data_IF_804403407003
#
_entry.id   IF_804403407003
#
_cell.length_a   1.000
_cell.length_b   1.000
_cell.length_c   1.000
_cell.angle_alpha   90.00
_cell.angle_beta   90.00
_cell.angle_gamma   90.00
#
_symmetry.space_group_name_H-M   'P 1'
#
loop_
_entity.id
_entity.type
_entity.pdbx_description
1 polymer ?
#
# COMPACT_ATOMS: atom_id res chain seq x y z
N UNK A 1 -104.23 16.86 59.63
CA UNK A 1 -103.79 16.10 58.87
C UNK A 1 -102.66 16.72 57.77
N UNK A 2 -102.54 18.05 56.90
CA UNK A 2 -102.10 18.46 56.57
C UNK A 2 -100.45 18.33 56.50
N UNK A 3 -100.16 18.41 57.69
CA UNK A 3 -98.85 18.49 58.07
C UNK A 3 -97.97 17.21 58.24
N UNK A 4 -98.81 16.09 58.39
CA UNK A 4 -97.78 14.78 58.13
C UNK A 4 -98.11 14.63 57.34
N UNK A 5 -98.81 14.49 55.95
CA UNK A 5 -98.11 14.63 54.77
C UNK A 5 -96.64 14.96 54.07
N UNK A 6 -96.37 16.48 54.03
CA UNK A 6 -95.44 17.00 54.19
C UNK A 6 -94.31 16.11 54.60
N UNK A 7 -94.21 16.29 55.93
CA UNK A 7 -92.85 15.38 56.77
C UNK A 7 -92.89 14.27 56.21
N UNK A 8 -93.70 12.92 55.60
CA UNK A 8 -93.62 12.26 54.76
C UNK A 8 -92.73 11.92 53.61
N UNK A 9 -93.36 13.03 52.82
CA UNK A 9 -92.68 13.50 51.68
C UNK A 9 -91.51 14.10 51.59
N UNK A 10 -91.05 14.78 52.39
CA UNK A 10 -89.89 14.86 52.65
C UNK A 10 -88.84 14.19 53.56
N UNK A 11 -89.16 12.80 54.18
CA UNK A 11 -88.42 11.44 54.29
C UNK A 11 -88.43 10.97 53.37
N UNK A 12 -89.30 10.35 52.41
CA UNK A 12 -89.28 9.43 51.32
C UNK A 12 -88.02 10.40 50.38
N UNK A 13 -87.96 11.72 50.24
CA UNK A 13 -87.15 12.22 49.20
C UNK A 13 -85.76 12.42 49.51
N UNK A 14 -85.77 12.24 51.04
CA UNK A 14 -84.19 12.22 51.56
C UNK A 14 -83.03 10.41 51.38
N UNK A 15 -84.29 9.80 51.45
CA UNK A 15 -84.03 8.45 51.49
C UNK A 15 -83.21 7.57 50.20
N UNK A 16 -83.74 8.18 48.64
CA UNK A 16 -83.37 8.20 47.49
C UNK A 16 -81.70 8.55 46.99
N UNK A 17 -81.10 9.25 48.09
CA UNK A 17 -79.87 10.09 47.80
C UNK A 17 -78.65 9.20 48.27
N UNK A 18 -78.80 8.40 48.94
CA UNK A 18 -77.27 7.71 49.92
C UNK A 18 -76.80 6.45 48.54
N UNK A 19 -75.42 7.15 48.16
CA UNK A 19 -74.60 6.51 47.72
C UNK A 19 -73.75 5.59 48.62
N UNK A 20 -74.70 4.17 48.78
CA UNK A 20 -73.54 3.70 49.35
C UNK A 20 -72.12 3.05 49.18
N UNK A 21 -71.07 3.83 49.89
CA UNK A 21 -69.69 3.85 49.23
C UNK A 21 -69.57 2.28 50.53
N UNK A 22 -68.58 1.42 49.77
CA UNK A 22 -68.23 -0.06 50.84
C UNK A 22 -66.57 0.42 51.12
N UNK A 23 -65.98 1.26 51.88
CA UNK A 23 -65.19 1.42 52.89
C UNK A 23 -65.14 0.23 53.76
N UNK A 24 -64.18 -0.96 53.98
CA UNK A 24 -63.95 -1.03 54.92
C UNK A 24 -62.96 -0.86 55.84
N UNK A 25 -63.04 -0.29 56.73
CA UNK A 25 -62.16 -0.05 57.66
C UNK A 25 -61.89 1.53 57.27
N UNK A 26 -62.44 2.46 56.39
CA UNK A 26 -61.80 3.50 56.41
C UNK A 26 -63.63 4.25 56.15
N UNK A 27 -63.54 5.96 56.47
CA UNK A 27 -64.94 6.74 56.80
C UNK A 27 -64.56 6.84 55.27
N UNK A 28 -63.33 7.31 54.43
CA UNK A 28 -63.31 8.32 53.46
C UNK A 28 -62.74 7.14 52.60
N UNK A 29 -62.99 6.07 51.60
CA UNK A 29 -62.59 5.64 50.62
C UNK A 29 -62.24 6.06 49.10
N UNK A 30 -61.19 5.56 49.11
CA UNK A 30 -60.45 6.40 47.58
C UNK A 30 -60.66 5.58 45.91
N UNK A 31 -61.77 4.05 46.39
CA UNK A 31 -62.08 3.41 45.41
C UNK A 31 -63.50 3.03 46.02
N UNK A 32 -64.40 2.43 44.89
CA UNK A 32 -65.23 2.21 45.17
C UNK A 32 -65.29 0.82 46.25
N UNK A 33 -64.47 -0.42 46.46
CA UNK A 33 -64.06 -1.05 47.32
C UNK A 33 -62.53 -0.61 47.59
N UNK A 34 -62.64 -0.08 48.73
CA UNK A 34 -61.27 -0.25 49.63
C UNK A 34 -61.49 -0.90 51.00
N UNK A 35 -60.26 -1.92 51.10
CA UNK A 35 -60.11 -2.54 52.44
C UNK A 35 -58.89 -2.02 52.83
N UNK A 36 -59.12 -1.49 54.06
CA UNK A 36 -57.67 -0.70 54.96
C UNK A 36 -57.44 -1.73 55.94
N UNK A 37 -56.03 -2.08 56.06
CA UNK A 37 -55.59 -3.30 56.86
C UNK A 37 -55.47 -2.61 58.07
N UNK A 38 -55.63 -3.45 59.30
CA UNK A 38 -55.37 -3.21 60.44
C UNK A 38 -53.16 -3.01 60.80
N UNK A 39 -52.77 -1.71 61.38
CA UNK A 39 -51.66 -1.62 61.17
C UNK A 39 -50.97 -2.25 62.55
N UNK A 40 -51.97 -3.30 63.25
CA UNK A 40 -51.22 -4.05 64.30
C UNK A 40 -51.97 -4.92 64.62
N UNK A 41 -51.54 -6.42 64.30
CA UNK A 41 -51.96 -7.51 64.58
C UNK A 41 -51.95 -8.41 65.78
N UNK A 42 -52.42 -8.84 66.52
CA UNK A 42 -52.40 -9.91 67.08
C UNK A 42 -51.91 -10.89 66.95
N UNK A 43 -51.80 -12.06 67.70
CA UNK A 43 -51.57 -13.79 67.34
C UNK A 43 -52.54 -13.97 66.59
N UNK A 44 -52.63 -14.71 65.94
CA UNK A 44 -53.75 -15.30 64.89
C UNK A 44 -54.99 -14.43 64.06
N UNK A 45 -54.73 -13.14 63.85
CA UNK A 45 -54.86 -12.23 63.40
C UNK A 45 -54.39 -12.10 61.74
N UNK A 46 -54.99 -11.86 60.64
CA UNK A 46 -54.49 -11.67 59.36
C UNK A 46 -54.78 -10.42 58.83
N UNK A 47 -54.64 -9.65 58.15
CA UNK A 47 -55.31 -8.50 57.27
C UNK A 47 -55.35 -9.87 55.98
N UNK A 48 -56.59 -9.15 55.04
CA UNK A 48 -56.10 -9.86 53.74
C UNK A 48 -57.67 -10.14 52.81
N UNK A 49 -57.67 -10.75 52.18
CA UNK A 49 -58.97 -11.22 51.62
C UNK A 49 -58.79 -12.54 50.83
N UNK A 50 -59.55 -13.61 51.19
CA UNK A 50 -59.91 -14.64 50.41
C UNK A 50 -60.37 -14.40 48.76
N UNK A 51 -59.66 -14.60 48.01
CA UNK A 51 -60.56 -14.52 46.79
C UNK A 51 -61.07 -16.02 46.35
N UNK A 52 -61.75 -16.58 45.24
CA UNK A 52 -62.64 -18.02 45.00
C UNK A 52 -61.60 -18.82 44.70
N UNK A 53 -61.09 -19.69 45.08
CA UNK A 53 -60.39 -20.58 45.23
C UNK A 53 -60.91 -21.74 44.21
N UNK A 54 -59.96 -22.53 43.10
CA UNK A 54 -60.54 -23.02 41.93
C UNK A 54 -59.82 -24.42 42.08
N UNK A 55 -60.06 -26.15 41.48
CA UNK A 55 -59.31 -27.05 41.34
C UNK A 55 -58.50 -27.05 40.35
N UNK A 56 -59.78 -26.04 39.17
CA UNK A 56 -59.21 -25.97 37.51
C UNK A 56 -59.82 -25.03 37.19
N UNK A 57 -59.24 -24.61 35.97
CA UNK A 57 -59.56 -22.92 35.40
C UNK A 57 -60.74 -23.29 34.78
N UNK A 58 -61.48 -22.59 33.94
CA UNK A 58 -62.76 -22.81 33.05
C UNK A 58 -62.11 -22.39 32.21
N UNK A 59 -63.06 -23.51 31.18
CA UNK A 59 -62.20 -23.58 29.96
C UNK A 59 -64.09 -23.68 28.84
N UNK A 60 -63.43 -23.41 27.55
CA UNK A 60 -64.54 -23.44 26.71
C UNK A 60 -65.88 -23.08 26.95
N UNK A 61 -66.90 -23.61 26.75
CA UNK A 61 -68.29 -23.08 27.31
C UNK A 61 -68.83 -22.67 28.79
N UNK A 62 -67.70 -22.90 29.33
CA UNK A 62 -67.07 -22.70 31.20
C UNK A 62 -66.74 -21.11 31.33
N UNK A 63 -66.17 -20.67 30.15
CA UNK A 63 -65.07 -19.71 30.58
C UNK A 63 -66.15 -18.60 30.69
N UNK A 64 -65.86 -17.37 31.20
CA UNK A 64 -66.48 -16.32 31.62
C UNK A 64 -66.72 -15.33 30.42
N UNK A 65 -67.87 -14.78 30.26
CA UNK A 65 -67.82 -13.39 28.93
C UNK A 65 -67.04 -12.56 29.19
N UNK A 66 -66.40 -11.96 28.08
CA UNK A 66 -66.18 -10.34 27.87
C UNK A 66 -66.52 -9.53 29.13
N UNK A 67 -67.67 -9.55 29.33
CA UNK A 67 -68.20 -8.72 30.21
C UNK A 67 -67.31 -9.19 31.90
N UNK A 68 -67.27 -9.92 31.76
CA UNK A 68 -66.58 -10.40 32.88
C UNK A 68 -65.08 -10.23 32.81
N UNK A 69 -64.58 -9.84 32.38
CA UNK A 69 -63.19 -9.65 32.50
C UNK A 69 -62.30 -8.54 33.54
N UNK A 70 -61.33 -9.23 34.13
CA UNK A 70 -60.65 -8.72 35.20
C UNK A 70 -61.32 -9.57 36.41
N UNK A 71 -62.23 -10.34 36.28
CA UNK A 71 -62.35 -11.52 37.52
C UNK A 71 -61.07 -12.63 37.16
N UNK A 72 -61.02 -12.24 39.11
CA UNK A 72 -60.06 -12.95 39.73
C UNK A 72 -59.81 -14.55 40.46
N UNK A 73 -58.99 -15.40 39.94
CA UNK A 73 -59.08 -16.59 40.91
C UNK A 73 -57.77 -16.90 41.21
N UNK A 74 -58.10 -18.06 42.29
CA UNK A 74 -57.17 -18.71 42.89
C UNK A 74 -57.02 -20.11 42.36
N UNK A 75 -55.91 -20.48 41.81
CA UNK A 75 -55.68 -21.60 41.21
C UNK A 75 -54.88 -22.64 42.36
N UNK A 76 -55.60 -23.54 43.24
CA UNK A 76 -54.97 -24.43 44.28
C UNK A 76 -54.40 -25.61 44.00
N UNK A 77 -54.14 -25.82 43.05
CA UNK A 77 -53.19 -27.13 42.19
C UNK A 77 -54.11 -27.91 40.66
N UNK A 78 -53.45 -28.00 39.90
CA UNK A 78 -53.92 -28.96 38.80
C UNK A 78 -53.63 -28.68 37.41
N UNK A 79 -54.06 -28.51 36.17
CA UNK A 79 -53.32 -28.91 35.33
C UNK A 79 -52.54 -27.72 35.10
N UNK A 80 -52.26 -26.53 35.74
CA UNK A 80 -51.71 -25.30 35.35
C UNK A 80 -51.35 -25.03 36.78
N UNK A 81 -49.74 -24.18 36.31
CA UNK A 81 -49.37 -23.00 37.86
C UNK A 81 -50.21 -22.68 38.71
N UNK A 82 -49.99 -23.20 39.96
CA UNK A 82 -51.27 -22.80 41.22
C UNK A 82 -50.74 -21.63 41.52
N UNK A 83 -51.94 -20.33 41.16
CA UNK A 83 -51.39 -19.33 41.68
C UNK A 83 -52.67 -18.39 41.60
N UNK A 84 -52.63 -16.96 41.06
CA UNK A 84 -53.32 -15.76 40.94
C UNK A 84 -53.61 -15.66 39.40
N UNK A 85 -54.80 -15.97 39.26
CA UNK A 85 -55.31 -15.82 37.65
C UNK A 85 -56.59 -14.83 37.61
N UNK A 86 -56.22 -14.06 36.77
CA UNK A 86 -57.00 -12.85 36.17
C UNK A 86 -57.71 -13.15 34.59
N UNK A 87 -59.15 -13.14 34.08
CA UNK A 87 -59.52 -13.27 33.18
C UNK A 87 -59.37 -11.89 32.18
N UNK A 88 -58.84 -12.02 30.74
CA UNK A 88 -58.16 -11.05 29.85
C UNK A 88 -59.88 -10.76 28.93
N UNK A 89 -60.47 -11.44 29.29
CA UNK A 89 -61.46 -11.02 28.51
C UNK A 89 -62.05 -12.80 27.46
N UNK A 90 -60.61 -13.33 27.07
CA UNK A 90 -60.67 -14.54 26.18
C UNK A 90 -60.14 -15.87 27.26
N UNK A 91 -59.42 -15.73 27.74
CA UNK A 91 -58.88 -16.61 28.65
C UNK A 91 -58.41 -16.32 30.19
N UNK A 92 -58.03 -17.01 31.09
CA UNK A 92 -57.38 -17.00 32.49
C UNK A 92 -55.67 -17.03 32.36
N UNK A 93 -55.00 -15.82 32.73
CA UNK A 93 -53.99 -15.28 32.39
C UNK A 93 -53.34 -15.39 33.88
N UNK A 94 -52.26 -16.58 34.39
CA UNK A 94 -51.61 -16.41 35.64
C UNK A 94 -50.52 -14.60 35.81
N UNK A 95 -51.23 -14.30 36.57
CA UNK A 95 -50.19 -12.98 37.08
C UNK A 95 -48.68 -12.83 37.58
N UNK A 96 -48.60 -14.36 38.01
CA UNK A 96 -46.96 -14.60 38.12
C UNK A 96 -46.35 -14.99 36.74
N UNK A 97 -46.97 -15.03 35.86
CA UNK A 97 -46.58 -15.33 34.12
C UNK A 97 -46.80 -14.05 33.67
N UNK A 98 -46.09 -13.08 33.71
CA UNK A 98 -46.21 -11.81 33.05
C UNK A 98 -45.05 -11.89 32.50
N UNK A 99 -44.51 -12.40 31.17
CA UNK A 99 -42.99 -12.41 30.43
C UNK A 99 -42.33 -13.19 30.36
N UNK A 100 -42.56 -14.22 28.99
CA UNK A 100 -41.28 -15.09 28.46
C UNK A 100 -41.50 -16.07 27.68
N UNK A 101 -42.51 -16.42 27.10
CA UNK A 101 -42.47 -17.58 26.29
C UNK A 101 -41.63 -17.63 24.73
N UNK A 102 -41.69 -16.43 24.37
CA UNK A 102 -40.46 -15.69 23.63
C UNK A 102 -39.33 -14.99 23.87
N UNK A 103 -38.04 -14.96 24.71
CA UNK A 103 -37.31 -14.26 24.93
C UNK A 103 -36.15 -13.61 23.41
N UNK A 104 -35.69 -12.19 23.72
CA UNK A 104 -35.04 -11.81 22.27
C UNK A 104 -33.78 -12.70 22.17
N UNK A 105 -33.08 -12.61 23.77
CA UNK A 105 -31.65 -13.68 23.17
C UNK A 105 -32.42 -14.67 24.65
N UNK A 106 -31.56 -16.24 24.19
CA UNK A 106 -31.25 -17.38 24.90
C UNK A 106 -29.77 -16.89 25.72
N UNK A 107 -29.83 -17.75 26.79
CA UNK A 107 -28.72 -18.67 27.74
C UNK A 107 -27.87 -19.49 26.44
N UNK A 108 -26.53 -19.09 26.24
CA UNK A 108 -26.27 -19.65 25.01
C UNK A 108 -25.86 -21.33 24.86
N UNK A 109 -26.55 -21.74 23.87
CA UNK A 109 -26.91 -23.45 23.61
C UNK A 109 -27.63 -23.69 24.49
N UNK A 110 -28.77 -23.30 24.38
CA UNK A 110 -30.10 -23.90 25.20
C UNK A 110 -31.46 -22.92 24.68
N UNK A 111 -32.32 -23.51 24.76
CA UNK A 111 -33.76 -22.17 25.35
C UNK A 111 -34.40 -21.59 25.89
N UNK A 112 -33.37 -21.40 27.27
CA UNK A 112 -33.47 -20.74 28.16
C UNK A 112 -33.59 -19.16 28.25
N UNK A 113 -34.38 -18.29 28.36
CA UNK A 113 -34.43 -16.81 28.60
C UNK A 113 -33.13 -16.78 28.96
N UNK A 114 -32.36 -15.91 28.53
CA UNK A 114 -30.95 -14.90 29.57
C UNK A 114 -31.85 -13.78 30.63
N UNK A 115 -32.11 -13.85 31.37
CA UNK A 115 -32.08 -13.30 32.56
C UNK A 115 -31.13 -11.99 33.37
N UNK A 116 -30.01 -12.17 33.29
CA UNK A 116 -28.90 -11.23 33.82
C UNK A 116 -27.72 -10.95 33.21
N UNK A 117 -27.33 -10.27 33.72
CA UNK A 117 -26.39 -9.01 33.46
C UNK A 117 -24.84 -9.86 32.60
N UNK A 118 -24.63 -11.13 33.75
CA UNK A 118 -23.35 -12.18 33.65
C UNK A 118 -23.52 -12.99 32.42
N UNK A 119 -24.32 -13.18 32.13
CA UNK A 119 -25.05 -14.30 31.28
C UNK A 119 -24.38 -14.48 30.26
N UNK A 120 -24.26 -15.46 29.26
CA UNK A 120 -23.63 -15.69 28.09
C UNK A 120 -24.76 -15.91 27.12
N UNK A 121 -25.12 -14.77 26.41
CA UNK A 121 -26.51 -14.67 25.22
C UNK A 121 -26.53 -15.03 24.26
N UNK A 122 -26.99 -15.71 23.50
CA UNK A 122 -27.41 -15.98 21.85
C UNK A 122 -28.94 -15.97 21.72
N UNK A 123 -28.58 -16.03 20.20
CA UNK A 123 -30.19 -15.99 19.09
C UNK A 123 -29.84 -16.53 17.89
N UNK A 124 -30.87 -17.49 17.50
CA UNK A 124 -30.67 -17.89 16.14
C UNK A 124 -30.60 -16.94 15.04
N UNK A 125 -31.80 -15.81 15.13
CA UNK A 125 -32.05 -15.05 13.84
C UNK A 125 -31.33 -13.68 14.12
N UNK A 126 -31.30 -13.31 12.56
CA UNK A 126 -30.63 -12.16 12.63
C UNK A 126 -30.79 -10.74 13.83
N UNK A 127 -29.81 -9.63 14.19
CA UNK A 127 -30.14 -8.75 14.54
C UNK A 127 -30.00 -7.70 13.86
N UNK A 128 -30.76 -6.54 13.75
CA UNK A 128 -30.63 -5.14 13.36
C UNK A 128 -30.64 -4.02 14.51
N UNK A 129 -29.61 -3.33 15.06
CA UNK A 129 -29.36 -2.49 15.86
C UNK A 129 -29.60 -1.06 15.15
N UNK A 130 -30.94 0.01 15.23
CA UNK A 130 -30.90 1.07 14.40
C UNK A 130 -31.28 1.55 13.02
N UNK A 131 -31.45 0.04 12.14
CA UNK A 131 -31.42 0.07 10.71
C UNK A 131 -32.90 -0.95 10.36
N UNK A 132 -32.93 -0.20 9.36
CA UNK A 132 -34.06 -0.99 8.59
C UNK A 132 -33.83 -2.60 7.83
N UNK A 133 -32.46 -2.46 7.59
CA UNK A 133 -32.09 -3.57 6.45
C UNK A 133 -31.69 -4.94 7.87
N UNK A 134 -32.04 -6.35 7.22
CA UNK A 134 -32.00 -7.42 7.83
C UNK A 134 -31.98 -8.49 6.50
N UNK A 135 -30.43 -8.23 5.98
CA UNK A 135 -29.40 -8.87 5.38
C UNK A 135 -28.40 -9.87 6.28
N UNK A 136 -28.01 -9.66 7.44
CA UNK A 136 -27.00 -10.13 7.69
C UNK A 136 -27.52 -10.35 9.65
N UNK A 137 -26.32 -11.30 10.19
CA UNK A 137 -26.83 -11.93 11.49
C UNK A 137 -26.58 -10.55 12.90
N UNK A 138 -25.55 -9.53 12.42
CA UNK A 138 -25.38 -8.89 13.00
C UNK A 138 -25.21 -7.39 11.44
N UNK A 139 -26.39 -6.81 11.90
CA UNK A 139 -26.25 -5.35 11.16
C UNK A 139 -26.62 -3.60 11.87
N UNK A 140 -25.55 -2.86 11.79
CA UNK A 140 -25.46 -2.02 12.75
C UNK A 140 -25.48 -0.75 11.41
N UNK A 141 -26.50 0.37 11.52
CA UNK A 141 -26.68 0.94 10.67
C UNK A 141 -26.81 2.70 11.31
N UNK A 142 -26.34 3.33 10.55
CA UNK A 142 -26.52 4.98 11.03
C UNK A 142 -27.62 6.04 9.98
N UNK A 143 -28.61 5.30 10.37
CA UNK A 143 -29.49 6.47 10.06
C UNK A 143 -29.45 7.78 10.29
N UNK A 144 -29.59 8.83 8.91
CA UNK A 144 -29.41 10.09 9.57
C UNK A 144 -29.99 11.47 8.69
N UNK A 145 -30.81 12.00 9.46
CA UNK A 145 -31.35 13.20 8.19
C UNK A 145 -30.86 14.72 8.80
N UNK A 146 -29.69 14.65 9.48
CA UNK A 146 -29.36 16.18 10.18
C UNK A 146 -28.00 15.97 10.32
N UNK A 147 -26.92 17.55 10.39
CA UNK A 147 -25.58 17.05 10.56
C UNK A 147 -25.12 18.06 12.06
N UNK A 148 -24.84 17.03 13.02
CA UNK A 148 -23.23 17.13 13.97
C UNK A 148 -22.69 16.32 14.23
N UNK A 149 -21.82 16.28 14.26
CA UNK A 149 -20.36 15.10 14.39
C UNK A 149 -19.62 14.11 14.08
N UNK A 150 -18.74 13.20 14.55
CA UNK A 150 -18.39 11.99 13.97
C UNK A 150 -19.27 11.28 14.32
N UNK A 151 -20.02 10.53 13.39
CA UNK A 151 -20.48 9.09 13.32
C UNK A 151 -19.83 7.95 13.48
N UNK A 152 -20.10 6.94 14.30
CA UNK A 152 -19.40 5.96 14.90
C UNK A 152 -20.36 4.50 14.70
N UNK A 153 -20.47 4.14 13.56
CA UNK A 153 -21.20 2.44 13.57
C UNK A 153 -20.98 1.38 14.86
N UNK A 154 -19.49 1.14 14.49
CA UNK A 154 -19.03 0.42 15.67
C UNK A 154 -17.66 1.06 16.52
N UNK A 155 -17.20 1.04 17.27
CA UNK A 155 -15.80 0.92 18.17
C UNK A 155 -15.70 -0.15 19.22
N UNK A 156 -14.41 -0.90 18.77
CA UNK A 156 -13.96 -1.87 19.75
C UNK A 156 -12.96 -1.13 20.35
N UNK A 157 -12.67 -1.29 21.42
CA UNK A 157 -11.94 -0.87 22.26
C UNK A 157 -10.86 -1.90 23.48
N UNK A 158 -9.87 -2.59 23.03
CA UNK A 158 -9.43 -3.72 24.24
C UNK A 158 -8.28 -3.19 25.07
N UNK A 159 -8.78 -2.44 26.11
CA UNK A 159 -8.10 -1.94 27.13
C UNK A 159 -7.69 -2.72 28.26
N UNK A 160 -7.61 -4.14 27.79
CA UNK A 160 -6.75 -4.56 28.57
C UNK A 160 -5.41 -4.58 29.37
N UNK A 161 -5.43 -4.24 30.99
CA UNK A 161 -4.33 -3.92 31.64
C UNK A 161 -3.07 -4.42 31.89
N UNK A 162 -3.03 -5.70 31.77
CA UNK A 162 -2.42 -7.08 32.01
C UNK A 162 -1.03 -6.68 31.07
N UNK A 163 0.27 -6.97 32.01
CA UNK A 163 1.25 -7.00 31.53
C UNK A 163 1.97 -8.41 31.26
N UNK A 164 1.37 -9.35 30.88
CA UNK A 164 1.61 -10.62 30.20
C UNK A 164 1.86 -10.57 29.15
N UNK A 165 2.88 -11.62 29.11
CA UNK A 165 3.46 -11.84 27.46
C UNK A 165 2.63 -12.67 26.44
N UNK A 166 1.46 -12.52 26.92
CA UNK A 166 0.39 -13.50 25.92
C UNK A 166 -0.31 -12.13 24.70
N UNK A 167 -0.64 -12.68 23.70
CA UNK A 167 -1.39 -11.82 22.39
C UNK A 167 -3.08 -11.05 22.73
N UNK A 168 -3.17 -10.18 22.47
CA UNK A 168 -4.52 -9.66 22.48
C UNK A 168 -4.96 -9.29 21.22
N UNK A 169 -6.32 -9.43 21.08
CA UNK A 169 -6.96 -9.05 19.95
C UNK A 169 -8.16 -8.09 20.11
N UNK A 170 -8.16 -7.14 19.54
CA UNK A 170 -9.61 -6.10 19.69
C UNK A 170 -10.64 -7.03 18.82
N UNK A 171 -10.63 -7.25 16.93
CA UNK A 171 -11.03 -7.84 16.32
C UNK A 171 -10.44 -9.28 16.52
N UNK A 172 -10.70 -10.52 16.17
CA UNK A 172 -10.16 -11.74 16.20
C UNK A 172 -11.38 -12.27 14.48
N UNK A 173 -10.83 -12.37 13.67
CA UNK A 173 -12.17 -12.50 12.52
C UNK A 173 -11.48 -13.77 11.51
N UNK A 174 -12.34 -14.39 11.47
CA UNK A 174 -11.64 -16.27 10.67
C UNK A 174 -12.93 -16.53 9.84
N UNK A 175 -13.10 -16.65 8.45
CA UNK A 175 -13.82 -17.34 7.26
C UNK A 175 -13.29 -18.34 6.57
N UNK A 176 -14.19 -20.05 7.41
CA UNK A 176 -13.88 -21.02 6.92
C UNK A 176 -14.61 -21.32 6.35
N UNK A 177 -15.54 -20.42 5.80
CA UNK A 177 -16.40 -21.37 4.47
C UNK A 177 -16.33 -22.20 3.47
N UNK A 178 -16.67 -22.85 3.22
CA UNK A 178 -16.28 -24.26 2.51
C UNK A 178 -17.14 -23.63 0.95
N UNK A 179 -17.30 -22.22 0.71
CA UNK A 179 -17.61 -21.87 -0.68
C UNK A 179 -16.99 -22.35 -1.67
N UNK A 180 -17.33 -22.06 -2.68
CA UNK A 180 -16.64 -22.53 -3.92
C UNK A 180 -16.58 -21.02 -4.92
N UNK A 181 -17.56 -20.11 -4.02
CA UNK A 181 -16.97 -18.83 -4.64
C UNK A 181 -16.34 -17.74 -3.91
N UNK A 182 -15.89 -16.84 -3.94
CA UNK A 182 -15.09 -15.54 -3.28
C UNK A 182 -15.12 -15.94 -2.09
N UNK A 183 -13.78 -15.95 -1.33
CA UNK A 183 -14.40 -15.80 0.05
C UNK A 183 -13.55 -14.42 0.66
N UNK A 184 -13.58 -13.54 1.60
CA UNK A 184 -13.59 -12.37 2.14
C UNK A 184 -13.33 -12.39 3.19
N UNK A 185 -12.63 -12.23 4.29
CA UNK A 185 -12.11 -11.94 5.14
C UNK A 185 -12.99 -11.02 6.03
N UNK A 186 -12.50 -9.40 5.34
CA UNK A 186 -12.98 -8.26 5.62
C UNK A 186 -12.75 -7.60 3.84
N UNK A 187 -14.31 -7.18 4.10
CA UNK A 187 -14.74 -6.33 2.58
C UNK A 187 -15.05 -5.08 3.62
N UNK A 188 -14.15 -3.73 2.94
CA UNK A 188 -14.43 -2.76 3.17
C UNK A 188 -15.02 -2.16 2.00
N UNK A 189 -16.05 -1.54 1.38
CA UNK A 189 -16.67 -0.92 0.37
C UNK A 189 -16.54 0.65 1.29
N UNK A 190 -15.68 1.60 0.63
CA UNK A 190 -15.73 3.15 0.54
C UNK A 190 -16.29 3.86 -0.38
N UNK A 191 -17.91 4.43 -0.49
CA UNK A 191 -18.15 4.81 -1.90
C UNK A 191 -19.11 5.73 -1.40
N UNK A 192 -18.67 6.86 -1.58
CA UNK A 192 -19.95 8.21 -1.77
C UNK A 192 -20.00 9.31 -2.44
N UNK A 193 -21.01 9.97 -2.78
CA UNK A 193 -20.65 11.44 -3.10
C UNK A 193 -20.20 12.29 -2.37
N UNK A 194 -19.39 12.91 -2.48
CA UNK A 194 -18.63 13.51 -1.19
C UNK A 194 -17.23 14.22 -2.03
N UNK A 195 -16.82 15.41 -1.51
CA UNK A 195 -15.54 16.38 -1.73
C UNK A 195 -14.38 15.81 -1.14
N UNK A 196 -14.91 14.99 0.29
CA UNK A 196 -13.71 15.08 1.24
C UNK A 196 -13.00 13.68 0.76
N UNK A 197 -11.41 12.93 1.49
CA UNK A 197 -10.79 11.79 1.36
C UNK A 197 -11.59 10.70 1.67
N UNK A 198 -11.58 9.56 0.95
CA UNK A 198 -12.37 8.52 0.99
C UNK A 198 -11.11 8.03 1.35
N UNK A 199 -10.99 7.16 2.61
CA UNK A 199 -9.86 6.16 2.97
C UNK A 199 -10.63 5.12 3.44
N UNK A 200 -10.14 3.79 3.04
CA UNK A 200 -10.45 2.41 2.91
C UNK A 200 -10.10 2.06 4.54
N UNK A 201 -9.07 1.98 5.03
CA UNK A 201 -8.45 1.63 5.79
C UNK A 201 -7.34 2.74 6.35
N UNK A 202 -7.20 2.31 7.73
CA UNK A 202 -6.19 3.76 8.21
C UNK A 202 -6.11 3.16 9.18
N UNK A 203 -4.38 2.77 9.50
CA UNK A 203 -3.86 2.03 10.53
C UNK A 203 -2.86 2.88 10.93
N UNK A 204 -2.73 3.10 12.31
CA UNK A 204 -2.05 3.85 13.10
C UNK A 204 -0.95 2.87 14.07
N UNK A 205 0.14 2.52 13.89
CA UNK A 205 0.53 1.86 15.22
C UNK A 205 1.98 2.65 15.74
N UNK A 206 1.79 2.66 16.77
CA UNK A 206 3.02 3.78 17.87
C UNK A 206 3.50 3.28 18.71
N UNK A 207 4.62 2.97 18.98
CA UNK A 207 5.52 2.88 20.12
C UNK A 207 5.39 3.75 21.64
N UNK A 208 5.49 3.11 22.88
CA UNK A 208 5.38 4.09 23.53
C UNK A 208 7.40 4.56 24.15
N UNK A 209 8.18 4.41 23.20
CA UNK A 209 9.66 5.00 23.11
C UNK A 209 10.59 3.35 24.49
N UNK A 210 9.73 2.58 24.37
CA UNK A 210 10.28 1.40 25.36
C UNK A 210 10.71 0.32 24.48
N UNK A 211 10.41 -0.10 23.38
CA UNK A 211 9.86 -1.14 22.74
C UNK A 211 11.35 -1.71 21.95
N UNK A 212 12.15 -2.82 22.13
CA UNK A 212 13.01 -3.10 21.95
C UNK A 212 12.94 -4.19 20.84
N UNK A 213 11.29 -4.42 20.22
CA UNK A 213 10.93 -5.23 18.91
C UNK A 213 10.39 -4.52 17.77
N UNK A 214 10.44 -5.10 16.82
CA UNK A 214 9.56 -4.42 15.37
C UNK A 214 8.31 -4.18 16.14
N UNK A 215 7.87 -3.03 15.37
CA UNK A 215 6.94 -2.66 14.82
C UNK A 215 6.16 -2.97 13.37
N UNK A 216 5.42 -3.28 13.30
CA UNK A 216 4.68 -4.18 12.27
C UNK A 216 3.39 -3.48 12.16
N UNK A 217 2.92 -2.70 10.74
CA UNK A 217 1.71 -1.45 10.64
C UNK A 217 0.56 -2.92 10.60
N UNK A 218 1.15 -3.10 8.96
CA UNK A 218 0.46 -4.53 8.06
C UNK A 218 1.26 -5.83 7.97
N UNK A 219 0.85 -6.99 8.62
CA UNK A 219 1.91 -8.11 8.26
C UNK A 219 0.43 -9.26 7.66
N UNK A 220 1.06 -9.45 6.54
CA UNK A 220 0.50 -10.23 5.32
C UNK A 220 1.02 -12.00 5.51
N UNK A 221 0.47 -12.72 5.38
CA UNK A 221 1.25 -14.41 5.23
C UNK A 221 0.28 -14.99 4.68
N UNK A 222 0.14 -14.82 3.67
CA UNK A 222 -0.24 -15.83 2.21
C UNK A 222 0.78 -16.76 2.24
N UNK A 223 0.09 -18.44 3.11
CA UNK A 223 0.92 -19.25 3.48
C UNK A 223 1.34 -20.63 1.61
N UNK A 224 1.54 -21.46 2.11
CA UNK A 224 2.32 -22.73 1.31
C UNK A 224 0.46 -22.78 0.38
N UNK A 225 1.07 -22.95 -1.05
CA UNK A 225 0.19 -22.63 -2.15
C UNK A 225 0.34 -24.20 -2.32
N UNK A 226 -0.74 -25.65 -2.00
CA UNK A 226 -0.37 -26.72 -2.26
C UNK A 226 -1.35 -26.87 -3.24
N UNK A 227 -0.82 -27.08 -4.68
CA UNK A 227 -1.30 -27.76 -5.68
C UNK A 227 -2.06 -26.57 -7.11
N UNK A 228 -2.05 -26.80 -8.46
CA UNK A 228 -2.45 -25.90 -9.24
C UNK A 228 -1.33 -24.42 -9.21
N UNK A 229 -1.58 -24.58 -10.53
CA UNK A 229 -0.19 -23.28 -11.91
C UNK A 229 -1.05 -22.17 -11.06
N UNK A 230 -1.49 -21.47 -10.27
CA UNK A 230 -2.18 -20.15 -9.26
C UNK A 230 -1.28 -18.74 -9.39
N UNK A 231 -1.71 -18.41 -9.84
CA UNK A 231 -0.87 -17.18 -9.68
C UNK A 231 -1.75 -16.68 -8.12
N UNK A 232 -0.71 -16.36 -7.46
CA UNK A 232 -0.96 -15.70 -5.72
C UNK A 232 -0.48 -14.74 -5.66
N UNK A 233 -1.21 -13.49 -5.10
CA UNK A 233 -0.69 -12.28 -5.14
C UNK A 233 -0.47 -12.02 -3.26
N UNK A 234 0.48 -11.92 -2.30
CA UNK A 234 1.09 -10.82 -1.18
C UNK A 234 0.07 -9.86 -1.09
N UNK A 235 0.12 -8.53 -1.94
CA UNK A 235 -1.02 -7.73 -2.01
C UNK A 235 -0.74 -7.10 -3.41
N UNK A 236 -1.87 -6.92 -3.89
CA UNK A 236 -2.35 -6.69 -5.09
C UNK A 236 -3.56 -5.28 -4.82
N UNK A 237 -2.63 -4.16 -5.89
CA UNK A 237 -2.97 -3.11 -5.41
C UNK A 237 -3.55 -2.44 -7.09
N UNK A 238 -4.74 -2.31 -7.44
CA UNK A 238 -5.14 -2.00 -8.35
C UNK A 238 -5.29 0.57 -8.38
N UNK A 239 -5.35 1.00 -9.30
CA UNK A 239 -5.77 2.32 -9.19
C UNK A 239 -6.18 2.93 -11.00
N UNK A 240 -7.27 3.23 -10.71
CA UNK A 240 -7.75 3.81 -11.56
C UNK A 240 -8.80 2.94 -13.11
N UNK A 241 -8.63 4.09 -14.16
CA UNK A 241 -9.43 3.21 -15.39
C UNK A 241 -8.78 3.97 -16.21
N UNK A 242 -9.31 3.95 -17.66
CA UNK A 242 -9.37 4.51 -18.89
C UNK A 242 -9.87 6.16 -18.77
N UNK A 243 -10.79 6.20 -17.63
CA UNK A 243 -11.68 7.30 -17.30
C UNK A 243 -10.51 8.13 -16.40
N UNK A 244 -9.68 7.72 -15.56
CA UNK A 244 -9.13 8.15 -14.67
C UNK A 244 -8.45 9.93 -14.68
N UNK A 245 -8.60 10.76 -13.84
CA UNK A 245 -8.07 11.85 -14.43
C UNK A 245 -7.17 12.35 -12.87
N UNK A 246 -5.81 13.13 -12.43
CA UNK A 246 -5.23 13.01 -12.09
C UNK A 246 -3.97 12.19 -11.60
N UNK A 247 -3.21 12.34 -11.37
CA UNK A 247 -1.73 11.76 -10.73
C UNK A 247 -2.21 10.28 -10.02
N UNK A 248 -2.06 9.07 -10.12
CA UNK A 248 -2.21 8.30 -9.10
C UNK A 248 -1.38 7.22 -8.49
N UNK A 249 -0.92 6.87 -7.36
CA UNK A 249 0.43 5.86 -6.80
C UNK A 249 -0.63 4.62 -6.57
N UNK A 250 -0.39 3.61 -7.29
CA UNK A 250 -0.55 2.46 -6.55
C UNK A 250 -0.04 2.08 -5.26
N UNK A 251 1.09 2.26 -5.42
CA UNK A 251 2.04 2.52 -3.94
C UNK A 251 2.65 3.96 -3.78
N UNK A 252 2.48 4.11 -2.77
CA UNK A 252 3.01 5.43 -2.17
C UNK A 252 3.94 5.13 -0.67
N UNK A 253 5.41 4.93 -0.50
CA UNK A 253 6.00 5.06 0.08
C UNK A 253 6.95 6.35 0.55
N UNK A 254 6.62 6.80 1.85
CA UNK A 254 8.11 7.64 2.31
C UNK A 254 8.68 7.14 3.67
N UNK A 255 10.23 7.19 3.47
CA UNK A 255 10.45 6.58 4.55
C UNK A 255 11.24 7.80 5.09
N UNK A 256 11.57 8.33 6.26
CA UNK A 256 12.24 9.44 6.93
C UNK A 256 13.15 8.81 7.64
N UNK A 257 14.52 9.33 7.90
CA UNK A 257 15.42 9.08 8.89
C UNK A 257 15.77 9.98 9.70
N UNK A 258 15.59 9.67 10.84
CA UNK A 258 16.16 10.48 12.23
C UNK A 258 17.79 11.03 12.11
N UNK A 259 17.89 12.40 12.32
CA UNK A 259 19.12 13.28 11.73
C UNK A 259 20.49 12.69 12.62
N UNK A 260 19.88 11.94 13.74
CA UNK A 260 21.06 11.56 14.72
C UNK A 260 21.44 9.53 14.28
N UNK A 261 21.07 9.70 13.96
CA UNK A 261 21.41 7.85 13.38
C UNK A 261 22.49 7.82 12.14
N UNK A 262 23.18 6.51 12.01
CA UNK A 262 23.46 6.29 10.96
C UNK A 262 22.56 4.72 10.06
N UNK A 263 21.67 4.56 10.72
CA UNK A 263 20.65 3.66 10.24
C UNK A 263 20.36 4.00 8.90
N UNK A 264 20.12 2.97 7.84
CA UNK A 264 19.86 3.37 6.23
C UNK A 264 18.40 3.41 6.45
N UNK A 265 17.44 4.30 6.06
CA UNK A 265 15.74 4.34 5.76
C UNK A 265 15.42 3.94 4.38
N UNK A 266 15.10 2.81 4.21
CA UNK A 266 14.35 2.45 3.29
C UNK A 266 12.45 2.65 2.53
N UNK A 267 12.60 3.19 1.48
CA UNK A 267 11.30 3.28 0.89
C UNK A 267 10.34 1.94 0.40
N UNK A 268 11.15 1.20 -0.04
CA UNK A 268 10.74 0.00 0.20
C UNK A 268 12.09 -1.10 0.58
N UNK A 269 11.81 -2.57 0.67
CA UNK A 269 12.57 -3.48 0.53
C UNK A 269 12.38 -4.98 -0.16
N UNK A 270 12.74 -5.12 -1.40
CA UNK A 270 12.48 -6.03 -1.81
C UNK A 270 13.10 -7.44 -2.02
N UNK A 271 12.72 -8.34 -1.79
CA UNK A 271 13.63 -9.86 -1.36
C UNK A 271 13.01 -10.84 -1.57
N UNK A 272 13.39 -11.78 -2.99
CA UNK A 272 13.02 -12.45 -3.40
C UNK A 272 13.91 -13.32 -4.80
N UNK A 273 13.71 -14.15 -5.44
CA UNK A 273 14.67 -14.90 -6.69
C UNK A 273 14.77 -13.51 -7.68
N UNK A 274 13.69 -12.83 -7.87
CA UNK A 274 13.76 -11.71 -9.11
C UNK A 274 12.52 -10.52 -8.44
N UNK A 275 13.32 -9.47 -9.46
CA UNK A 275 12.85 -8.59 -9.09
C UNK A 275 12.31 -7.87 -10.49
N UNK A 276 11.39 -7.22 -11.28
CA UNK A 276 10.67 -6.26 -12.10
C UNK A 276 9.70 -4.99 -12.24
N UNK A 277 9.97 -4.79 -13.14
CA UNK A 277 9.16 -3.11 -13.25
C UNK A 277 8.52 -3.46 -14.52
N UNK A 278 7.45 -3.22 -14.57
CA UNK A 278 6.70 -3.31 -16.04
C UNK A 278 5.82 -2.53 -16.26
N UNK A 279 5.38 -1.84 -17.71
CA UNK A 279 4.41 -1.38 -18.49
C UNK A 279 3.29 -2.33 -17.84
N UNK A 280 2.11 -1.31 -18.07
CA UNK A 280 0.31 -1.46 -18.16
C UNK A 280 -0.12 -2.81 -18.89
N UNK A 281 1.08 -2.75 -20.18
CA UNK A 281 0.65 -4.01 -20.98
C UNK A 281 1.29 -5.49 -20.90
N UNK A 282 1.98 -5.60 -19.43
CA UNK A 282 3.21 -6.37 -19.58
C UNK A 282 4.25 -7.19 -20.32
N UNK A 283 4.14 -6.43 -21.42
CA UNK A 283 4.81 -6.84 -22.74
C UNK A 283 6.25 -6.17 -22.19
N UNK A 284 6.76 -5.20 -21.88
CA UNK A 284 8.14 -4.66 -21.50
C UNK A 284 8.36 -3.78 -20.15
N UNK A 285 9.35 -4.11 -19.77
CA UNK A 285 9.84 -3.61 -18.80
C UNK A 285 11.19 -3.73 -18.19
N UNK A 286 11.72 -3.71 -17.20
CA UNK A 286 13.08 -4.07 -16.64
C UNK A 286 13.02 -5.26 -15.90
N UNK A 287 13.89 -6.12 -15.64
CA UNK A 287 14.07 -7.11 -15.18
C UNK A 287 15.42 -6.80 -13.87
N UNK A 288 15.72 -6.63 -13.20
CA UNK A 288 16.88 -6.54 -12.36
C UNK A 288 17.55 -7.84 -12.13
N UNK A 289 19.15 -7.81 -12.44
CA UNK A 289 20.21 -9.12 -11.90
C UNK A 289 20.08 -9.36 -10.47
N UNK A 290 19.95 -10.58 -10.71
CA UNK A 290 19.68 -11.48 -9.47
C UNK A 290 21.18 -11.02 -8.56
N UNK A 291 22.62 -10.75 -9.01
CA UNK A 291 23.63 -10.63 -8.35
C UNK A 291 23.93 -8.94 -8.24
N UNK A 292 24.71 -8.72 -7.43
CA UNK A 292 25.17 -7.41 -6.75
C UNK A 292 26.38 -7.21 -8.10
N UNK A 293 26.23 -5.98 -8.08
CA UNK A 293 27.39 -5.21 -9.29
C UNK A 293 28.72 -5.13 -8.28
N UNK A 294 30.05 -5.17 -9.18
CA UNK A 294 30.86 -5.15 -8.75
C UNK A 294 31.44 -3.30 -8.87
N UNK A 295 32.14 -2.68 -7.66
CA UNK A 295 32.84 -1.64 -7.73
C UNK A 295 33.08 -1.10 -8.94
N UNK A 296 32.56 0.30 -9.64
CA UNK A 296 32.84 1.04 -11.52
C UNK A 296 32.08 -0.21 -12.02
N UNK A 297 31.19 -0.76 -12.00
CA UNK A 297 30.08 -1.34 -12.41
C UNK A 297 28.87 -0.50 -12.50
N UNK A 298 27.89 -0.09 -13.61
CA UNK A 298 26.52 0.32 -13.43
C UNK A 298 25.33 -0.62 -14.32
N UNK A 299 24.58 0.05 -13.88
CA UNK A 299 23.33 -1.01 -14.30
C UNK A 299 23.03 -0.32 -15.58
N UNK A 300 22.50 -1.22 -16.58
CA UNK A 300 22.50 -0.29 -17.88
C UNK A 300 21.84 -1.77 -18.74
N UNK A 301 20.87 -1.29 -19.93
CA UNK A 301 20.73 -2.40 -20.67
C UNK A 301 21.81 -2.47 -22.23
N UNK A 302 21.78 -3.87 -21.91
CA UNK A 302 22.51 -4.53 -23.12
C UNK A 302 21.67 -4.66 -24.49
N UNK A 303 22.32 -4.77 -25.68
CA UNK A 303 21.97 -4.57 -26.69
C UNK A 303 19.91 -5.62 -26.76
N UNK A 304 19.14 -5.48 -27.09
CA UNK A 304 18.12 -6.01 -27.34
C UNK A 304 17.97 -7.18 -27.46
N UNK A 305 18.03 -8.29 -26.71
CA UNK A 305 17.51 -9.91 -26.61
C UNK A 305 16.22 -10.05 -27.20
N UNK A 306 15.95 -9.82 -27.99
CA UNK A 306 14.81 -10.84 -28.25
C UNK A 306 14.69 -12.03 -28.84
N UNK A 307 14.10 -12.16 -27.07
CA UNK A 307 13.78 -14.07 -26.65
C UNK A 307 12.65 -14.25 -27.23
N UNK A 308 12.17 -14.72 -28.02
CA UNK A 308 10.36 -15.30 -27.83
C UNK A 308 9.65 -14.65 -28.24
N UNK A 309 9.40 -12.98 -28.77
CA UNK A 309 8.45 -12.31 -29.46
C UNK A 309 8.39 -11.21 -27.73
N UNK A 310 9.27 -11.48 -26.69
CA UNK A 310 9.08 -10.82 -25.71
C UNK A 310 10.48 -9.51 -25.98
N UNK A 311 10.50 -7.86 -26.16
CA UNK A 311 11.69 -7.19 -26.22
C UNK A 311 11.44 -7.24 -24.41
N UNK A 312 12.23 -7.87 -24.13
CA UNK A 312 12.54 -7.43 -22.60
C UNK A 312 13.59 -7.20 -22.42
N UNK A 313 14.21 -5.52 -22.43
CA UNK A 313 15.23 -5.07 -21.85
C UNK A 313 15.77 -5.66 -20.72
N UNK A 314 17.40 -7.05 -20.89
CA UNK A 314 17.26 -7.52 -19.67
C UNK A 314 18.73 -5.71 -19.29
N UNK A 315 18.69 -5.71 -18.18
CA UNK A 315 19.58 -5.11 -17.51
C UNK A 315 20.66 -5.82 -16.94
N UNK A 316 21.78 -5.37 -17.19
CA UNK A 316 23.10 -6.11 -16.72
C UNK A 316 23.69 -5.09 -15.96
N UNK A 317 24.98 -5.44 -15.60
CA UNK A 317 26.17 -5.16 -14.60
C UNK A 317 27.35 -5.06 -15.55
N UNK A 318 26.99 -3.79 -16.79
CA UNK A 318 28.61 -3.44 -17.37
C UNK A 318 29.33 -2.59 -16.68
N UNK A 319 30.68 -2.77 -16.99
CA UNK A 319 32.18 -2.03 -16.71
C UNK A 319 31.88 -0.41 -18.08
N UNK A 320 31.43 0.46 -17.08
CA UNK A 320 31.46 1.52 -18.01
C UNK A 320 32.90 1.28 -19.53
N UNK A 321 32.12 1.41 -20.36
CA UNK A 321 33.05 1.22 -21.62
C UNK A 321 33.98 2.03 -21.58
N UNK A 322 35.33 1.67 -21.36
CA UNK A 322 36.82 2.73 -21.64
C UNK A 322 36.42 2.76 -23.51
N UNK A 323 35.24 2.72 -23.83
CA UNK A 323 35.14 3.64 -25.03
C UNK A 323 36.77 4.67 -25.29
N UNK A 324 37.16 3.81 -26.42
CA UNK A 324 38.72 4.20 -26.61
C UNK A 324 38.89 5.70 -27.02
N UNK A 325 38.55 6.58 -26.35
CA UNK A 325 39.00 8.48 -27.01
C UNK A 325 39.66 8.39 -27.68
N UNK A 326 38.98 8.89 -28.64
CA UNK A 326 40.32 9.36 -30.07
C UNK A 326 40.44 10.49 -29.74
N UNK A 327 41.83 11.27 -29.14
CA UNK A 327 41.81 12.61 -29.38
C UNK A 327 42.66 12.68 -30.57
N UNK A 328 41.89 13.40 -31.01
CA UNK A 328 42.46 14.45 -32.17
C UNK A 328 43.24 15.91 -32.00
N UNK A 329 44.59 16.19 -32.22
CA UNK A 329 45.28 17.10 -31.86
C UNK A 329 45.54 17.65 -33.71
N UNK A 330 45.48 18.73 -33.46
CA UNK A 330 45.92 19.45 -34.44
C UNK A 330 47.39 19.84 -34.62
N UNK A 331 48.33 19.23 -35.40
CA UNK A 331 50.10 19.51 -35.00
C UNK A 331 50.30 20.57 -36.22
N UNK A 332 49.36 20.79 -37.39
CA UNK A 332 49.92 21.82 -38.07
C UNK A 332 48.69 22.46 -39.25
N UNK A 333 48.46 23.22 -39.25
CA UNK A 333 47.27 23.68 -40.41
C UNK A 333 46.97 25.36 -40.66
N UNK A 334 47.34 26.05 -41.70
CA UNK A 334 46.98 26.88 -42.10
C UNK A 334 46.26 27.20 -43.57
N UNK A 335 44.70 28.29 -43.12
CA UNK A 335 43.56 27.93 -44.31
C UNK A 335 44.28 29.03 -45.81
N UNK A 336 45.15 29.75 -45.42
CA UNK A 336 46.24 30.55 -46.17
C UNK A 336 47.21 30.26 -47.19
N UNK A 337 48.21 29.30 -45.98
CA UNK A 337 49.70 29.00 -46.37
C UNK A 337 49.90 27.55 -46.26
N UNK A 338 50.79 27.15 -47.34
CA UNK A 338 50.72 25.87 -47.07
C UNK A 338 52.23 25.77 -46.69
N UNK A 339 52.39 24.36 -45.93
CA UNK A 339 53.91 24.31 -45.41
C UNK A 339 54.65 23.47 -46.77
N UNK A 340 56.08 24.08 -47.47
CA UNK A 340 56.45 23.59 -48.52
C UNK A 340 57.87 22.68 -48.05
N UNK A 341 57.97 21.28 -48.39
CA UNK A 341 58.96 20.44 -47.83
C UNK A 341 59.91 20.09 -49.21
N UNK A 342 60.83 20.95 -48.36
CA UNK A 342 62.44 21.17 -49.32
C UNK A 342 63.08 20.18 -49.26
N UNK A 343 63.47 19.46 -50.40
CA UNK A 343 64.50 17.94 -50.13
C UNK A 343 66.01 18.28 -49.59
N UNK A 344 65.74 17.57 -48.77
CA UNK A 344 67.17 18.09 -47.54
C UNK A 344 67.95 16.58 -47.78
N UNK A 345 67.64 15.31 -48.55
CA UNK A 345 68.43 13.84 -48.82
C UNK A 345 68.02 13.28 -47.05
N UNK A 346 67.45 13.81 -46.30
CA UNK A 346 67.12 13.21 -45.21
C UNK A 346 66.21 13.61 -44.11
N UNK A 347 65.65 12.84 -42.86
CA UNK A 347 64.44 12.95 -42.22
C UNK A 347 64.64 13.98 -41.15
N UNK A 348 64.07 15.39 -41.02
CA UNK A 348 64.39 16.20 -40.66
C UNK A 348 63.05 16.81 -39.77
N UNK A 349 63.10 17.43 -38.86
CA UNK A 349 62.38 17.99 -37.98
C UNK A 349 61.46 18.93 -38.62
N UNK A 350 60.35 19.14 -38.41
CA UNK A 350 58.96 19.98 -39.74
C UNK A 350 59.04 21.34 -38.33
N UNK A 351 59.68 22.38 -38.39
CA UNK A 351 59.43 23.64 -37.20
C UNK A 351 57.66 23.73 -37.46
N UNK A 352 57.28 23.96 -35.96
CA UNK A 352 55.93 24.07 -36.36
C UNK A 352 54.77 22.95 -36.17
N UNK A 353 55.48 21.88 -36.65
CA UNK A 353 54.54 20.48 -35.99
C UNK A 353 54.48 19.45 -35.49
N UNK A 354 54.68 20.00 -33.97
CA UNK A 354 54.49 19.29 -32.98
C UNK A 354 53.77 19.50 -31.78
N UNK A 355 53.90 19.15 -30.80
CA UNK A 355 52.33 19.37 -30.06
C UNK A 355 53.13 17.88 -28.81
N UNK A 356 52.30 18.93 -27.46
CA UNK A 356 52.73 18.42 -26.28
C UNK A 356 51.42 18.05 -25.30
N UNK A 357 51.53 17.31 -24.75
CA UNK A 357 50.17 17.03 -23.83
C UNK A 357 50.02 16.24 -22.98
N UNK A 358 49.48 16.33 -22.08
CA UNK A 358 49.14 15.74 -20.72
C UNK A 358 48.84 14.08 -20.68
N UNK A 359 49.66 12.99 -20.81
CA UNK A 359 49.56 11.70 -20.61
C UNK A 359 48.40 11.27 -19.57
N UNK A 360 48.41 11.68 -18.49
CA UNK A 360 47.18 11.45 -17.99
C UNK A 360 46.21 11.81 -18.05
N UNK A 361 45.43 13.00 -18.93
CA UNK A 361 44.78 12.88 -19.57
C UNK A 361 44.05 11.90 -20.72
N UNK A 362 45.01 11.05 -20.74
CA UNK A 362 44.44 10.08 -22.13
C UNK A 362 44.74 8.30 -21.43
N UNK A 363 45.60 8.34 -20.89
CA UNK A 363 45.79 7.47 -20.08
C UNK A 363 46.76 6.90 -18.68
N UNK A 364 46.01 6.20 -17.97
CA UNK A 364 46.41 6.14 -16.64
C UNK A 364 47.68 4.83 -16.33
N UNK A 365 47.81 4.12 -17.34
CA UNK A 365 49.07 3.25 -17.55
C UNK A 365 50.35 3.78 -18.43
N UNK A 366 50.24 5.01 -19.32
CA UNK A 366 50.94 5.29 -20.01
C UNK A 366 51.27 4.94 -20.99
N UNK A 367 50.53 3.79 -21.65
CA UNK A 367 50.58 3.37 -22.98
C UNK A 367 49.66 3.82 -24.18
N UNK A 368 49.85 4.26 -25.07
CA UNK A 368 49.12 4.75 -26.03
C UNK A 368 49.18 4.17 -27.42
N UNK A 369 48.14 4.52 -27.80
CA UNK A 369 48.22 4.21 -29.69
C UNK A 369 48.13 5.57 -29.85
N UNK A 370 48.95 5.47 -31.17
CA UNK A 370 48.83 7.38 -32.08
C UNK A 370 48.99 6.66 -33.41
N UNK A 371 48.55 7.50 -33.97
CA UNK A 371 48.39 7.73 -36.23
C UNK A 371 48.39 8.96 -36.22
N UNK A 372 49.63 9.00 -37.37
CA UNK A 372 49.61 10.56 -38.22
C UNK A 372 48.49 10.37 -39.55
N UNK A 373 48.13 11.52 -39.54
CA UNK A 373 46.92 12.09 -40.72
C UNK A 373 47.77 13.16 -41.50
N UNK A 374 48.13 13.31 -42.51
CA UNK A 374 48.82 14.29 -43.22
C UNK A 374 47.71 14.94 -44.35
N UNK A 375 47.37 16.14 -45.03
CA UNK A 375 46.74 16.40 -46.02
C UNK A 375 47.98 17.46 -46.73
N UNK A 376 48.21 16.66 -47.79
CA UNK A 376 49.51 17.35 -48.76
C UNK A 376 48.61 17.86 -50.39
N UNK A 377 49.33 18.48 -50.93
CA UNK A 377 49.22 19.03 -52.33
C UNK A 377 50.51 18.23 -52.62
N UNK A 378 50.79 17.99 -54.30
CA UNK A 378 51.76 17.71 -54.99
C UNK A 378 51.77 18.89 -56.45
N UNK A 379 52.87 19.32 -56.78
CA UNK A 379 53.09 20.75 -57.61
C UNK A 379 53.52 19.54 -59.25
N UNK A 380 54.29 18.35 -59.05
CA UNK A 380 54.56 17.67 -59.73
C UNK A 380 54.43 16.07 -59.40
N UNK A 381 54.33 15.29 -60.25
CA UNK A 381 55.08 13.58 -59.66
C UNK A 381 56.24 13.70 -58.78
N UNK A 382 55.85 13.40 -56.96
CA UNK A 382 57.23 13.26 -56.50
C UNK A 382 56.70 12.09 -55.25
N UNK A 383 57.14 12.11 -54.25
CA UNK A 383 57.58 10.74 -52.97
C UNK A 383 58.11 11.67 -51.94
N UNK A 384 56.85 12.00 -50.94
CA UNK A 384 57.53 12.27 -49.84
C UNK A 384 57.31 11.27 -48.25
N UNK A 385 58.21 10.83 -47.81
CA UNK A 385 58.25 10.04 -46.56
C UNK A 385 58.13 10.75 -45.31
N UNK A 386 57.11 10.52 -44.39
CA UNK A 386 56.69 10.83 -43.45
C UNK A 386 57.40 10.35 -42.15
N UNK A 387 58.09 10.40 -40.92
CA UNK A 387 57.65 9.98 -39.41
C UNK A 387 57.22 11.07 -38.79
N UNK A 388 56.59 9.86 -37.51
CA UNK A 388 56.42 10.46 -36.49
C UNK A 388 57.21 10.02 -35.12
N UNK A 389 57.92 11.25 -34.58
CA UNK A 389 59.49 11.04 -33.39
C UNK A 389 58.36 11.28 -31.93
N UNK A 390 58.06 10.78 -31.06
CA UNK A 390 57.70 10.56 -30.31
C UNK A 390 58.51 10.60 -28.83
N UNK A 391 58.79 11.71 -27.71
CA UNK A 391 59.43 11.88 -26.62
C UNK A 391 58.55 11.66 -25.80
N UNK A 392 59.06 10.54 -24.77
CA UNK A 392 58.21 10.07 -23.47
C UNK A 392 58.52 10.98 -22.52
N UNK A 393 57.98 10.79 -21.30
CA UNK A 393 57.91 11.87 -20.10
C UNK A 393 59.20 11.76 -19.33
N UNK A 394 60.17 10.38 -19.83
CA UNK A 394 61.29 10.28 -19.43
C UNK A 394 62.48 11.30 -20.26
N UNK A 395 61.74 11.21 -21.30
CA UNK A 395 62.73 12.55 -22.28
C UNK A 395 63.42 11.20 -23.50
N UNK A 396 63.33 10.61 -23.39
CA UNK A 396 63.87 9.54 -24.14
C UNK A 396 62.76 9.65 -25.50
N UNK A 397 63.87 9.69 -26.54
CA UNK A 397 63.21 9.85 -28.17
C UNK A 397 63.01 8.49 -29.33
N UNK A 398 61.79 8.14 -29.28
CA UNK A 398 61.91 6.87 -30.23
C UNK A 398 60.81 7.38 -31.91
N UNK A 399 61.57 7.30 -32.82
CA UNK A 399 60.89 6.77 -33.98
C UNK A 399 59.19 6.01 -33.66
N UNK A 400 58.02 6.53 -33.68
CA UNK A 400 57.11 5.59 -33.09
C UNK A 400 56.24 5.22 -34.36
N UNK A 401 56.56 6.03 -35.79
CA UNK A 401 56.14 6.16 -37.17
C UNK A 401 57.22 5.66 -37.53
N UNK A 402 57.61 4.54 -38.45
CA UNK A 402 58.67 4.72 -39.31
C UNK A 402 58.94 4.80 -40.94
N UNK A 403 59.78 4.74 -41.63
CA UNK A 403 59.12 5.32 -43.58
C UNK A 403 58.38 4.39 -44.07
N UNK A 404 58.44 3.61 -43.68
CA UNK A 404 57.47 2.23 -44.22
C UNK A 404 56.24 1.83 -44.30
N UNK A 405 56.03 2.76 -42.61
CA UNK A 405 54.61 2.83 -42.52
C UNK A 405 53.71 3.37 -43.28
N UNK A 406 53.48 3.21 -44.65
CA UNK A 406 52.67 3.98 -45.83
C UNK A 406 52.17 5.24 -45.54
N UNK A 407 53.27 5.93 -46.44
CA UNK A 407 52.88 7.48 -46.46
C UNK A 407 53.11 7.64 -48.21
N UNK A 408 53.10 6.26 -49.26
CA UNK A 408 53.69 6.08 -50.33
C UNK A 408 52.36 6.60 -51.22
N UNK A 409 52.42 7.82 -51.47
CA UNK A 409 51.57 8.29 -52.61
C UNK A 409 51.77 9.01 -53.61
N UNK A 410 52.07 8.37 -54.89
CA UNK A 410 52.77 9.24 -56.13
C UNK A 410 51.15 9.26 -57.21
N UNK A 411 50.90 10.44 -56.83
CA UNK A 411 49.85 11.11 -58.34
C UNK A 411 50.16 12.16 -59.10
N UNK A 412 49.75 12.00 -60.03
CA UNK A 412 49.34 13.16 -61.22
C UNK A 412 48.22 13.85 -61.08
N UNK A 413 48.57 15.07 -60.23
CA UNK A 413 47.64 16.15 -61.06
C UNK A 413 47.29 16.75 -58.96
N UNK A 414 46.79 18.29 -59.20
CA UNK A 414 46.99 19.23 -58.40
C UNK A 414 46.07 18.64 -57.54
N UNK A 415 45.42 17.80 -57.40
CA UNK A 415 44.16 17.75 -56.25
C UNK A 415 45.07 17.05 -54.78
N UNK A 416 44.50 17.93 -53.64
CA UNK A 416 44.87 17.65 -52.39
C UNK A 416 44.29 16.32 -51.93
N UNK A 417 45.70 15.76 -51.50
CA UNK A 417 45.64 14.33 -50.32
C UNK A 417 45.33 14.12 -49.17
N UNK A 418 44.53 13.29 -48.35
CA UNK A 418 44.74 13.28 -46.88
C UNK A 418 45.37 11.21 -46.94
N UNK A 419 46.32 11.32 -46.38
CA UNK A 419 46.90 10.03 -46.05
C UNK A 419 47.13 10.03 -44.84
N UNK A 420 46.47 8.48 -44.11
CA UNK A 420 47.05 7.93 -42.97
C UNK A 420 47.70 6.86 -42.45
N UNK A 421 48.27 6.63 -41.24
CA UNK A 421 48.91 6.11 -40.72
C UNK A 421 48.05 4.12 -40.37
N UNK A 422 48.54 3.55 -40.17
CA UNK A 422 47.88 2.62 -39.32
C UNK A 422 48.29 3.32 -37.54
N UNK A 423 47.40 2.20 -37.01
CA UNK A 423 47.98 2.91 -35.20
C UNK A 423 49.23 2.32 -34.75
N UNK A 424 50.17 2.87 -34.19
CA UNK A 424 51.32 2.35 -33.55
C UNK A 424 51.27 2.55 -32.06
N UNK A 425 51.61 1.92 -31.53
CA UNK A 425 51.94 1.93 -30.09
C UNK A 425 53.26 2.51 -29.99
N UNK A 426 53.01 3.49 -28.74
CA UNK A 426 54.14 4.30 -28.32
C UNK A 426 54.13 4.60 -26.25
N UNK A 427 55.34 3.88 -25.94
CA UNK A 427 55.28 3.87 -24.37
C UNK A 427 55.58 5.26 -23.94
N UNK A 428 54.58 5.94 -23.64
CA UNK A 428 54.60 7.33 -23.54
C UNK A 428 55.06 7.27 -21.71
N UNK A 429 54.84 6.49 -20.69
CA UNK A 429 54.81 6.47 -19.57
C UNK A 429 54.16 7.36 -18.84
N UNK A 430 54.61 6.70 -17.38
CA UNK A 430 52.97 7.14 -16.22
C UNK A 430 53.30 8.67 -16.01
N UNK A 431 52.30 9.42 -16.24
CA UNK A 431 51.96 10.89 -16.00
C UNK A 431 52.81 11.70 -16.58
N UNK A 432 52.72 13.03 -16.41
CA UNK A 432 53.73 14.05 -17.13
C UNK A 432 53.53 14.47 -18.67
N UNK A 433 54.01 14.63 -19.38
CA UNK A 433 53.70 14.92 -20.62
C UNK A 433 54.24 14.27 -21.91
N UNK A 434 53.98 13.92 -22.87
CA UNK A 434 54.32 13.50 -24.07
C UNK A 434 54.56 14.39 -25.36
N UNK A 435 55.69 14.32 -25.85
CA UNK A 435 56.04 15.13 -26.92
C UNK A 435 56.07 14.24 -28.50
N UNK A 436 55.17 14.95 -29.60
CA UNK A 436 55.55 14.48 -30.70
C UNK A 436 55.71 15.27 -31.83
N UNK A 437 56.42 15.26 -32.80
CA UNK A 437 57.40 15.95 -33.81
C UNK A 437 56.81 14.86 -35.12
N UNK A 438 56.60 15.98 -35.91
CA UNK A 438 56.33 15.34 -37.38
C UNK A 438 58.01 15.48 -38.04
N UNK A 439 58.48 14.55 -38.63
CA UNK A 439 59.71 14.22 -39.86
C UNK A 439 59.43 14.03 -40.77
N UNK A 440 59.83 15.08 -42.02
CA UNK A 440 59.48 14.09 -43.63
C UNK A 440 60.49 14.33 -44.26
N UNK A 441 60.77 13.62 -45.12
CA UNK A 441 62.25 13.21 -46.27
C UNK A 441 61.03 13.62 -47.35
N UNK A 442 61.55 14.55 -48.43
CA UNK A 442 61.48 14.35 -50.09
C UNK A 442 62.82 13.99 -50.40
N UNK A 443 61.85 13.06 -50.89
CA UNK A 443 63.14 11.99 -52.02
C UNK A 443 63.26 12.41 -53.22
N UNK A 444 62.17 13.13 -53.88
CA UNK A 444 62.14 13.76 -55.33
C UNK A 444 63.05 15.02 -55.89
N UNK A 445 62.93 15.68 -57.04
CA UNK A 445 63.21 16.62 -57.26
C UNK A 445 62.21 17.83 -56.92
N UNK A 446 61.03 17.83 -56.36
CA UNK A 446 60.01 18.69 -56.58
C UNK A 446 59.36 18.33 -55.05
N UNK A 447 58.77 19.98 -54.84
CA UNK A 447 58.16 20.12 -53.36
C UNK A 447 56.60 19.87 -53.13
N UNK A 448 56.68 19.06 -52.45
CA UNK A 448 55.30 18.45 -51.29
C UNK A 448 55.02 19.78 -50.90
N UNK A 449 54.12 19.85 -50.64
CA UNK A 449 53.13 20.65 -49.78
C UNK A 449 51.96 20.33 -48.78
N UNK A 450 52.21 20.67 -47.41
CA UNK A 450 51.23 20.01 -46.25
C UNK A 450 50.35 21.62 -46.39
N UNK A 451 49.13 20.79 -46.41
CA UNK A 451 47.96 21.61 -45.89
C UNK A 451 47.29 21.65 -44.65
N UNK A 452 47.41 20.30 -44.07
CA UNK A 452 47.18 19.99 -42.48
C UNK A 452 47.80 18.81 -42.32
N UNK A 453 48.01 18.88 -40.83
CA UNK A 453 48.53 17.60 -40.00
C UNK A 453 48.12 17.22 -38.86
N UNK A 454 47.23 16.13 -38.56
CA UNK A 454 46.95 15.77 -37.50
C UNK A 454 47.50 14.77 -36.56
N UNK A 455 47.58 14.60 -35.26
CA UNK A 455 47.73 13.33 -34.57
C UNK A 455 46.66 13.17 -33.70
N UNK A 456 46.02 11.65 -34.01
CA UNK A 456 45.51 10.82 -33.19
C UNK A 456 46.01 9.74 -32.07
N UNK A 457 45.23 10.16 -31.00
CA UNK A 457 46.04 9.35 -29.58
C UNK A 457 44.77 8.44 -29.70
N UNK A 458 44.72 7.47 -28.57
CA UNK A 458 43.60 6.87 -28.00
C UNK A 458 44.53 6.05 -26.74
N UNK A 459 44.12 5.52 -25.57
CA UNK A 459 44.72 4.64 -24.56
C UNK A 459 44.44 3.18 -25.48
N UNK A 460 45.84 2.23 -25.02
CA UNK A 460 46.53 1.32 -25.97
C UNK A 460 45.31 -0.03 -25.32
N UNK A 461 44.90 0.42 -23.90
CA UNK A 461 44.22 -0.36 -22.57
C UNK A 461 42.61 -0.71 -23.22
#
# INVERSE_FOLDING_TARGET
>A
MLHSCYTLIVCVFFSSISFAQVGIGTATPTADLEIVSKTSLTTGEFNGIIIPKVAALPTGASLPTPAQKGLILYLESGTDTEGLYFFDGISFQNVTNSATTTPAFYENGTATPAINTTAAIEREGQVSIGGSLNTGQLNIEIESTDLVGIRTALRIDNANSSNSTTATYAIYSENTSSTTGNKFGIRNDVSSNGVGDHIGIKNNVYDSGSATTSLTGIYNNVGATNGTNSINYGLRSEIGSSNSRGTNYAVYSYAQHGTTTTDPSYSGYFRGDRFAIRNEADIDGYEVPTVSGTPGQVLTVNSVATVLGKTTAVTEWMNLPLTRYIVTIDLWGNEDNQYDIINTGSFTDRGGMETVFDIGAISTTGNLEVRLVIDQTFNSNGTTDYQLRGINNSGGSVTVIASGDTFYTSNSGSGGIITTTSWRSFAAGIGGVAKFIVQANNNGTNNAQIRSAYLMIRNAD
#
